data_IF_060114981845
#
_entry.id   IF_060114981845
#
_cell.length_a   1.000
_cell.length_b   1.000
_cell.length_c   1.000
_cell.angle_alpha   90.00
_cell.angle_beta   90.00
_cell.angle_gamma   90.00
#
_symmetry.space_group_name_H-M   'P 1'
#
loop_
_entity.id
_entity.type
_entity.pdbx_description
1 polymer ?
#
# COMPACT_ATOMS: atom_id res chain seq x y z
N UNK A 1 11.33 -26.35 20.36
CA UNK A 1 9.86 -25.52 21.33
C UNK A 1 10.10 -24.30 20.52
N UNK A 2 8.54 -24.34 19.94
CA UNK A 2 7.67 -23.00 19.59
C UNK A 2 7.50 -22.18 20.57
N UNK A 3 8.35 -21.40 21.14
CA UNK A 3 7.70 -20.40 21.43
C UNK A 3 6.71 -19.67 20.96
N UNK A 4 5.93 -19.56 21.66
CA UNK A 4 4.62 -18.94 21.26
C UNK A 4 4.85 -16.98 21.61
N UNK A 5 4.94 -16.54 20.64
CA UNK A 5 5.28 -14.97 20.68
C UNK A 5 3.78 -14.51 20.76
N UNK A 6 3.87 -13.90 21.95
CA UNK A 6 2.37 -13.26 21.96
C UNK A 6 2.40 -12.08 20.94
N UNK A 7 1.32 -11.90 20.31
CA UNK A 7 0.90 -10.37 18.94
C UNK A 7 1.31 -8.92 19.89
N UNK A 8 1.07 -9.03 21.72
CA UNK A 8 1.13 -8.06 21.78
C UNK A 8 2.03 -7.58 22.70
N UNK A 9 3.31 -7.97 21.83
CA UNK A 9 4.78 -7.82 22.58
C UNK A 9 4.79 -6.69 21.73
N UNK A 10 5.85 -5.83 22.67
CA UNK A 10 6.51 -4.69 21.84
C UNK A 10 7.43 -4.39 20.28
N UNK A 11 7.83 -5.62 20.66
CA UNK A 11 8.82 -6.39 19.57
C UNK A 11 8.11 -6.81 18.30
N UNK A 12 6.52 -6.99 18.53
CA UNK A 12 5.51 -6.83 17.38
C UNK A 12 5.06 -5.31 16.72
N UNK A 13 5.21 -4.49 17.34
CA UNK A 13 5.30 -3.03 17.29
C UNK A 13 5.49 -3.06 15.52
N UNK A 14 6.76 -2.91 14.89
CA UNK A 14 7.36 -2.99 14.04
C UNK A 14 6.34 -3.47 12.90
N UNK A 15 5.91 -4.86 12.88
CA UNK A 15 4.87 -5.04 12.07
C UNK A 15 3.45 -5.07 11.85
N UNK A 16 3.27 -4.42 13.12
CA UNK A 16 1.83 -4.10 13.34
C UNK A 16 1.88 -2.97 12.24
N UNK A 17 2.84 -1.97 12.79
CA UNK A 17 2.57 -0.68 11.93
C UNK A 17 3.15 -1.27 10.44
N UNK A 18 3.98 -1.73 9.85
CA UNK A 18 4.11 -1.87 8.87
C UNK A 18 2.86 -2.60 7.89
N UNK A 19 1.93 -3.66 8.93
CA UNK A 19 0.78 -4.01 8.18
C UNK A 19 -0.15 -2.96 7.81
N UNK A 20 -0.13 -1.92 9.06
CA UNK A 20 -1.28 -0.73 8.81
C UNK A 20 -0.90 0.22 7.40
N UNK A 21 0.48 0.15 7.66
CA UNK A 21 0.69 1.08 6.33
C UNK A 21 0.15 0.92 5.06
N UNK A 22 0.36 -0.28 4.48
CA UNK A 22 -0.18 -0.86 3.53
C UNK A 22 -1.19 -2.10 3.15
N UNK A 23 -1.81 -1.59 4.56
CA UNK A 23 -3.35 -3.10 4.59
C UNK A 23 -4.44 -2.00 4.54
N UNK A 24 -5.34 -2.27 3.50
CA UNK A 24 -5.56 -2.67 2.62
C UNK A 24 -5.08 -2.26 1.50
N UNK A 25 -4.54 -0.77 1.39
CA UNK A 25 -3.72 -0.13 0.74
C UNK A 25 -3.34 1.10 1.22
N UNK A 26 -1.86 1.45 0.74
CA UNK A 26 -1.23 3.11 1.25
C UNK A 26 -2.26 4.31 0.79
N UNK A 27 -2.96 5.29 2.13
CA UNK A 27 -3.90 5.98 1.97
C UNK A 27 -3.29 6.90 0.93
N UNK A 28 -1.97 7.20 0.98
CA UNK A 28 -1.31 8.50 -0.84
C UNK A 28 -1.94 7.76 -2.20
N UNK A 29 -2.74 6.12 -2.03
CA UNK A 29 -3.13 6.11 -3.74
C UNK A 29 -4.48 6.80 -3.92
N UNK A 30 -5.14 7.67 -2.83
CA UNK A 30 -5.90 8.53 -3.19
C UNK A 30 -5.71 9.32 -4.33
N UNK A 31 -4.65 10.18 -3.79
CA UNK A 31 -4.37 10.86 -4.78
C UNK A 31 -4.43 10.69 -6.55
N UNK A 32 -3.44 8.99 -6.69
CA UNK A 32 -3.12 8.59 -7.79
C UNK A 32 -4.96 8.15 -8.37
N UNK A 33 -6.21 7.64 -7.55
CA UNK A 33 -7.10 7.74 -7.75
C UNK A 33 -7.72 9.00 -8.54
N UNK A 34 -7.89 9.49 -7.27
CA UNK A 34 -8.33 10.93 -8.15
C UNK A 34 -8.11 11.52 -9.46
N UNK A 35 -6.74 11.53 -9.88
CA UNK A 35 -5.97 11.91 -10.97
C UNK A 35 -6.79 10.68 -11.92
N UNK A 36 -6.82 9.29 -11.93
CA UNK A 36 -7.01 8.72 -13.02
C UNK A 36 -8.62 8.95 -13.05
N UNK A 37 -9.58 8.88 -12.03
CA UNK A 37 -10.95 9.51 -12.61
C UNK A 37 -10.67 10.62 -13.08
N UNK A 38 -10.67 11.39 -13.12
CA UNK A 38 -10.38 13.05 -13.33
C UNK A 38 -10.38 12.61 -14.66
N UNK A 39 -8.73 12.04 -15.42
CA UNK A 39 -8.51 11.60 -16.55
C UNK A 39 -9.22 11.10 -17.21
N UNK A 40 -10.07 9.68 -16.96
CA UNK A 40 -10.85 8.70 -17.22
C UNK A 40 -12.15 10.06 -17.41
N UNK A 41 -12.57 10.82 -16.42
CA UNK A 41 -14.24 11.61 -16.84
C UNK A 41 -14.05 12.65 -18.03
N UNK A 42 -12.87 12.50 -18.99
CA UNK A 42 -12.68 13.32 -19.69
C UNK A 42 -13.12 13.09 -21.04
N UNK A 43 -13.06 11.52 -20.89
CA UNK A 43 -13.98 10.75 -22.29
C UNK A 43 -15.03 10.09 -22.05
N UNK A 44 -15.01 9.57 -20.69
CA UNK A 44 -16.26 9.17 -20.18
C UNK A 44 -17.07 10.16 -19.09
N UNK A 45 -18.35 10.04 -19.19
CA UNK A 45 -19.24 10.57 -18.38
C UNK A 45 -19.16 9.60 -16.55
N UNK A 46 -18.73 10.16 -15.72
CA UNK A 46 -18.90 9.42 -14.49
C UNK A 46 -19.27 9.85 -13.90
N UNK A 47 -20.81 9.40 -12.58
CA UNK A 47 -21.13 9.82 -11.61
C UNK A 47 -20.49 9.48 -10.77
N UNK A 48 -20.72 10.53 -9.70
CA UNK A 48 -20.38 9.94 -7.62
C UNK A 48 -21.00 8.51 -8.14
N UNK A 49 -21.91 8.02 -8.15
CA UNK A 49 -22.61 6.72 -7.53
C UNK A 49 -21.42 5.69 -8.23
N UNK A 50 -21.48 5.59 -9.66
CA UNK A 50 -20.48 4.99 -10.73
C UNK A 50 -19.01 4.81 -9.73
N UNK A 51 -18.26 5.86 -9.21
CA UNK A 51 -17.09 5.96 -8.67
C UNK A 51 -17.03 5.52 -7.17
N UNK A 52 -18.08 5.63 -6.56
CA UNK A 52 -18.64 5.17 -5.32
C UNK A 52 -18.21 3.32 -5.41
N UNK A 53 -19.59 2.72 -6.26
CA UNK A 53 -19.65 1.26 -6.61
C UNK A 53 -18.15 0.76 -6.72
N UNK A 54 -17.20 1.51 -7.78
CA UNK A 54 -15.71 1.08 -8.44
C UNK A 54 -15.17 1.13 -6.74
N UNK A 55 -15.05 1.66 -6.51
CA UNK A 55 -14.17 1.99 -5.11
C UNK A 55 -14.44 0.78 -4.05
N UNK A 56 -15.98 1.12 -3.86
CA UNK A 56 -16.44 0.00 -2.52
C UNK A 56 -16.18 -1.51 -2.99
N UNK A 57 -16.24 -2.09 -4.21
CA UNK A 57 -15.99 -3.39 -5.04
C UNK A 57 -14.41 -3.61 -5.20
N UNK A 58 -13.74 -2.63 -5.39
CA UNK A 58 -12.16 -3.11 -5.54
C UNK A 58 -11.69 -2.88 -3.77
N UNK A 59 -12.49 -2.36 -2.47
CA UNK A 59 -11.75 -2.05 -1.33
C UNK A 59 -12.58 -3.63 -0.81
N UNK A 60 -13.81 -3.58 -0.84
CA UNK A 60 -14.10 -4.84 -0.16
C UNK A 60 -13.63 -5.79 -0.32
N UNK A 61 -13.39 -6.15 -1.93
CA UNK A 61 -12.77 -7.51 -3.07
C UNK A 61 -11.29 -7.76 -2.57
N UNK A 62 -10.28 -6.43 -2.30
CA UNK A 62 -8.94 -6.46 -1.91
C UNK A 62 -9.18 -6.59 -0.41
N UNK A 63 -9.91 -6.86 0.96
CA UNK A 63 -10.28 -7.09 1.95
C UNK A 63 -10.52 -8.40 2.12
N UNK A 64 -11.54 -8.70 1.54
CA UNK A 64 -11.84 -10.38 1.31
C UNK A 64 -10.37 -11.30 0.97
N UNK A 65 -9.94 -10.86 -0.10
CA UNK A 65 -8.51 -11.47 -0.49
C UNK A 65 -7.66 -11.51 0.45
N UNK A 66 -7.55 -10.13 1.26
CA UNK A 66 -6.53 -10.03 2.24
C UNK A 66 -6.97 -11.80 3.81
N UNK A 67 -8.21 -11.84 3.77
CA UNK A 67 -8.20 -12.63 4.75
C UNK A 67 -7.72 -13.93 4.19
N UNK A 68 -7.90 -14.44 2.72
CA UNK A 68 -7.68 -15.44 2.22
C UNK A 68 -5.89 -15.75 2.50
N UNK A 69 -5.24 -14.58 2.05
CA UNK A 69 -4.12 -14.36 2.25
C UNK A 69 -3.19 -14.99 3.96
N UNK A 70 -4.47 -13.88 4.93
CA UNK A 70 -3.88 -14.57 6.40
C UNK A 70 -3.91 -15.76 6.72
N UNK A 71 -4.94 -16.44 6.31
CA UNK A 71 -5.40 -17.80 6.47
C UNK A 71 -4.03 -19.23 5.81
N UNK A 72 -3.72 -18.43 4.43
CA UNK A 72 -2.81 -19.56 3.93
C UNK A 72 -1.61 -19.24 4.82
N UNK A 73 -1.05 -18.01 4.88
CA UNK A 73 -0.05 -17.67 6.34
C UNK A 73 -0.39 -18.26 7.30
N UNK A 74 -1.34 -18.71 8.14
CA UNK A 74 -1.40 -19.37 9.11
C UNK A 74 -1.89 -20.74 9.14
N UNK A 75 -2.26 -21.02 8.29
CA UNK A 75 -2.44 -22.62 8.26
C UNK A 75 -1.73 -23.49 7.60
N UNK A 76 -0.67 -22.84 6.62
CA UNK A 76 -0.24 -23.38 5.87
C UNK A 76 1.79 -23.30 6.03
N UNK A 77 1.40 -21.95 6.31
CA UNK A 77 3.38 -21.22 6.17
C UNK A 77 3.69 -21.32 7.55
N UNK A 78 2.85 -20.76 9.21
CA UNK A 78 3.03 -20.89 10.16
C UNK A 78 3.23 -22.22 10.87
N UNK A 79 2.69 -23.40 10.70
CA UNK A 79 3.55 -24.73 11.29
C UNK A 79 4.32 -24.97 10.75
N UNK A 80 5.12 -24.82 9.30
CA UNK A 80 5.97 -25.35 8.75
C UNK A 80 7.18 -25.16 9.75
N UNK A 81 7.18 -23.38 10.61
CA UNK A 81 8.20 -22.96 11.29
C UNK A 81 9.20 -22.68 10.58
N UNK A 82 9.04 -22.56 9.19
CA UNK A 82 10.47 -22.24 8.46
C UNK A 82 10.30 -20.49 8.36
N UNK A 83 11.42 -19.72 8.38
CA UNK A 83 11.28 -18.04 8.04
C UNK A 83 10.96 -18.11 6.97
N UNK A 84 10.29 -16.65 6.76
CA UNK A 84 9.82 -15.86 5.67
C UNK A 84 11.29 -15.67 4.81
N UNK A 85 11.24 -15.83 3.96
CA UNK A 85 12.36 -15.48 2.97
C UNK A 85 12.82 -14.03 2.81
N UNK A 86 14.12 -13.52 2.63
CA UNK A 86 14.39 -12.26 3.11
C UNK A 86 14.70 -11.85 1.49
N UNK A 87 15.04 -12.67 0.67
CA UNK A 87 15.52 -12.22 -1.12
C UNK A 87 14.37 -12.61 -1.87
N UNK A 88 14.35 -11.57 -2.26
CA UNK A 88 12.73 -11.66 -3.33
C UNK A 88 12.44 -12.69 -4.35
N UNK A 89 13.80 -13.51 -4.62
CA UNK A 89 13.65 -15.09 -5.56
C UNK A 89 13.17 -16.07 -4.61
N UNK A 90 13.37 -15.86 -3.70
CA UNK A 90 13.49 -17.24 -2.26
C UNK A 90 12.50 -17.15 -1.77
N UNK A 91 11.82 -15.70 -1.70
CA UNK A 91 10.47 -15.11 -1.09
C UNK A 91 8.89 -15.84 -2.12
N UNK A 92 9.50 -15.54 -3.06
CA UNK A 92 8.74 -15.99 -4.58
C UNK A 92 8.66 -17.50 -4.49
N UNK A 93 9.79 -18.05 -4.17
CA UNK A 93 9.51 -19.36 -4.51
C UNK A 93 8.77 -20.04 -3.24
N UNK A 94 9.19 -19.25 -2.07
CA UNK A 94 8.32 -20.10 -0.72
C UNK A 94 6.96 -19.59 -0.99
N UNK A 95 6.60 -18.71 -1.52
CA UNK A 95 5.12 -18.41 -1.61
C UNK A 95 4.69 -19.40 -2.77
N UNK A 96 4.90 -19.65 -3.74
CA UNK A 96 4.56 -20.63 -5.06
C UNK A 96 4.69 -22.13 -4.62
N UNK A 97 5.53 -22.13 -3.30
CA UNK A 97 5.25 -23.45 -2.89
C UNK A 97 4.46 -23.65 -1.94
N UNK A 98 3.94 -22.50 -1.23
CA UNK A 98 3.07 -22.66 -0.14
C UNK A 98 1.37 -23.58 -0.75
N UNK A 99 1.36 -22.58 -2.13
CA UNK A 99 0.30 -22.94 -2.99
C UNK A 99 0.33 -24.17 -3.87
N UNK A 100 1.38 -24.85 -4.07
CA UNK A 100 1.75 -25.81 -4.67
C UNK A 100 1.56 -26.91 -3.70
N UNK A 101 2.13 -26.94 -2.22
CA UNK A 101 1.78 -27.77 -1.34
C UNK A 101 -0.21 -28.29 -0.93
N UNK A 102 -0.90 -27.19 -1.60
CA UNK A 102 -2.06 -27.17 -1.32
C UNK A 102 -2.98 -28.25 -2.59
N UNK A 103 -2.06 -27.21 -3.74
CA UNK A 103 -3.17 -27.45 -5.17
C UNK A 103 -2.33 -28.13 -5.98
N UNK A 104 -1.22 -28.92 -5.48
CA UNK A 104 -0.62 -29.69 -6.60
C UNK A 104 0.48 -28.92 -6.98
N UNK A 105 2.18 -29.78 -7.65
CA UNK A 105 2.76 -29.20 -8.23
C UNK A 105 2.39 -29.00 -9.67
N UNK A 106 1.57 -29.43 -10.37
CA UNK A 106 0.62 -28.48 -11.32
C UNK A 106 0.59 -27.42 -11.63
N UNK A 107 0.20 -26.32 -10.32
CA UNK A 107 -0.30 -25.39 -10.27
C UNK A 107 1.26 -24.39 -9.88
N UNK A 108 2.67 -24.83 -10.20
CA UNK A 108 3.72 -23.85 -10.01
C UNK A 108 3.70 -23.46 -10.96
N UNK A 109 3.62 -23.60 -12.41
CA UNK A 109 4.16 -22.98 -13.04
C UNK A 109 2.60 -21.46 -13.61
N UNK A 110 1.32 -22.07 -13.20
CA UNK A 110 0.16 -21.07 -12.84
C UNK A 110 0.23 -20.00 -11.81
N UNK A 111 0.60 -20.53 -10.66
CA UNK A 111 1.13 -19.66 -9.56
C UNK A 111 2.05 -18.66 -10.12
N UNK A 112 2.75 -18.62 -10.63
CA UNK A 112 4.25 -18.40 -10.83
C UNK A 112 3.74 -17.73 -12.08
N UNK A 113 3.33 -17.81 -13.00
CA UNK A 113 2.84 -17.10 -13.76
C UNK A 113 2.29 -15.85 -13.26
N UNK A 114 1.16 -16.28 -12.37
CA UNK A 114 0.25 -14.60 -11.67
C UNK A 114 0.92 -14.21 -11.06
N UNK A 115 1.97 -14.75 -10.04
CA UNK A 115 2.55 -13.65 -9.58
C UNK A 115 3.70 -12.62 -10.11
N UNK A 116 4.15 -13.12 -11.42
CA UNK A 116 4.61 -12.34 -12.54
C UNK A 116 3.86 -11.32 -12.83
N UNK A 117 2.46 -11.69 -13.44
CA UNK A 117 1.53 -10.94 -14.03
C UNK A 117 0.84 -9.48 -13.00
N UNK A 118 1.20 -10.07 -11.32
CA UNK A 118 0.50 -8.99 -10.43
C UNK A 118 1.73 -8.13 -10.35
N UNK A 119 3.21 -8.63 -9.92
CA UNK A 119 4.19 -8.02 -9.88
C UNK A 119 4.11 -6.55 -11.28
N UNK A 120 4.31 -7.41 -12.08
CA UNK A 120 4.26 -6.60 -14.01
C UNK A 120 3.51 -5.58 -13.63
N UNK A 121 2.15 -5.85 -13.58
CA UNK A 121 0.85 -4.55 -13.44
C UNK A 121 1.08 -3.45 -12.24
N UNK A 122 1.65 -4.14 -11.33
CA UNK A 122 1.90 -3.16 -10.24
C UNK A 122 3.18 -2.27 -10.50
N UNK A 123 4.33 -2.40 -10.94
CA UNK A 123 5.27 -2.08 -11.81
C UNK A 123 4.84 -0.70 -12.35
N UNK A 124 3.63 -1.52 -13.73
CA UNK A 124 3.31 -0.27 -14.58
C UNK A 124 2.61 0.94 -14.10
N UNK A 125 1.30 0.30 -12.73
CA UNK A 125 0.64 1.43 -12.48
C UNK A 125 0.99 1.87 -11.15
N UNK A 126 2.25 1.68 -10.90
CA UNK A 126 2.85 2.82 -9.92
C UNK A 126 3.76 3.80 -10.15
N UNK A 127 4.18 3.27 -11.46
CA UNK A 127 5.12 4.12 -12.27
C UNK A 127 4.51 5.37 -13.02
N UNK A 128 3.21 4.86 -13.81
CA UNK A 128 1.98 5.90 -14.13
C UNK A 128 1.51 6.40 -13.04
N UNK A 129 1.21 6.24 -12.19
CA UNK A 129 0.34 7.01 -11.14
C UNK A 129 1.17 7.90 -10.54
N UNK A 130 2.18 7.38 -9.74
CA UNK A 130 3.15 8.44 -8.95
C UNK A 130 3.71 9.52 -9.85
N UNK A 131 3.77 9.47 -10.62
CA UNK A 131 4.99 10.35 -12.58
C UNK A 131 3.45 11.08 -12.36
N UNK A 132 2.02 10.69 -12.76
CA UNK A 132 1.06 12.05 -12.70
C UNK A 132 0.93 12.57 -11.48
N UNK A 133 1.38 12.38 -10.71
CA UNK A 133 1.50 12.79 -8.77
C UNK A 133 2.39 13.84 -9.22
N UNK A 134 3.34 13.37 -9.17
CA UNK A 134 4.43 14.51 -8.93
C UNK A 134 4.36 15.42 -10.31
N UNK A 135 3.81 15.12 -11.07
CA UNK A 135 3.81 16.29 -12.43
C UNK A 135 2.85 17.20 -12.16
N UNK A 136 1.67 16.83 -11.23
CA UNK A 136 0.52 16.99 -10.78
C UNK A 136 1.24 18.55 -9.77
N UNK A 137 1.34 17.34 -9.03
CA UNK A 137 1.97 18.40 -8.17
C UNK A 137 2.76 19.83 -8.23
N UNK A 138 4.47 19.26 -9.31
CA UNK A 138 5.15 20.09 -9.96
C UNK A 138 4.04 21.41 -10.37
N UNK A 139 3.05 21.32 -11.21
CA UNK A 139 2.21 22.31 -12.14
C UNK A 139 1.82 22.72 -10.93
N UNK A 140 1.10 22.45 -10.05
CA UNK A 140 0.69 23.30 -8.98
C UNK A 140 1.51 24.08 -8.17
N UNK A 141 2.39 23.59 -7.97
CA UNK A 141 3.36 24.44 -7.54
C UNK A 141 4.05 26.05 -8.41
N UNK A 142 4.60 25.52 -9.38
CA UNK A 142 4.53 26.35 -10.53
C UNK A 142 3.63 27.38 -11.03
N UNK A 143 2.34 27.26 -10.61
CA UNK A 143 1.08 27.93 -10.75
C UNK A 143 0.81 27.35 -12.53
N UNK A 144 1.01 26.36 -13.34
CA UNK A 144 1.02 26.50 -14.17
C UNK A 144 -0.49 26.02 -14.66
N UNK A 145 -1.09 26.01 -16.07
CA UNK A 145 -2.29 26.19 -16.25
C UNK A 145 -2.85 24.66 -16.61
N UNK A 146 -1.62 23.73 -17.22
CA UNK A 146 -1.97 22.44 -17.64
C UNK A 146 -0.67 21.57 -17.61
N UNK A 147 -0.41 20.26 -16.80
CA UNK A 147 0.20 19.45 -16.62
C UNK A 147 0.72 19.21 -18.34
N UNK A 148 2.44 19.25 -18.46
CA UNK A 148 3.04 19.17 -19.84
C UNK A 148 3.55 17.68 -19.81
N UNK A 149 3.35 16.91 -21.13
CA UNK A 149 3.20 15.95 -21.33
C UNK A 149 4.77 15.25 -21.49
N UNK A 150 5.70 16.55 -21.52
CA UNK A 150 6.95 16.44 -21.36
C UNK A 150 7.42 16.10 -19.90
N UNK A 151 6.90 16.67 -19.02
CA UNK A 151 7.26 16.96 -17.53
C UNK A 151 6.55 15.44 -17.20
N UNK A 152 5.28 15.04 -17.29
CA UNK A 152 4.84 13.43 -17.05
C UNK A 152 5.97 12.39 -17.55
N UNK A 153 6.39 12.40 -18.90
CA UNK A 153 7.46 11.46 -19.64
C UNK A 153 8.76 11.43 -18.35
N UNK A 154 9.34 12.75 -18.16
CA UNK A 154 10.62 13.15 -17.44
C UNK A 154 10.05 12.08 -15.93
N UNK A 155 8.99 12.33 -15.35
CA UNK A 155 8.56 11.53 -13.84
C UNK A 155 8.71 10.07 -14.16
N UNK A 156 8.20 10.09 -15.45
CA UNK A 156 7.47 7.97 -15.34
C UNK A 156 9.09 7.74 -15.73
N UNK A 157 10.14 8.48 -16.44
CA UNK A 157 11.78 7.91 -16.50
C UNK A 157 12.27 8.02 -15.16
N UNK A 158 12.12 8.91 -14.79
CA UNK A 158 12.82 8.94 -13.33
C UNK A 158 12.70 8.22 -12.64
N UNK A 159 11.37 8.25 -12.88
CA UNK A 159 10.67 6.75 -11.52
C UNK A 159 11.03 5.68 -11.29
N UNK A 160 11.15 5.03 -12.67
CA UNK A 160 11.81 3.63 -13.07
C UNK A 160 13.12 3.98 -13.14
N UNK A 161 13.36 4.89 -13.58
CA UNK A 161 15.49 4.69 -13.28
C UNK A 161 15.64 4.80 -11.92
N UNK A 162 15.14 5.46 -11.09
CA UNK A 162 15.04 5.20 -9.22
C UNK A 162 14.33 3.96 -8.50
N UNK A 163 13.76 3.01 -9.02
CA UNK A 163 13.11 1.96 -8.78
C UNK A 163 14.44 1.00 -9.14
N UNK A 164 14.53 0.96 -10.78
CA UNK A 164 15.63 -0.05 -10.98
C UNK A 164 16.99 0.06 -9.93
N UNK A 165 17.66 1.24 -9.92
CA UNK A 165 19.12 1.55 -8.92
C UNK A 165 18.44 0.99 -7.51
N UNK A 166 16.97 1.13 -6.63
CA UNK A 166 16.96 0.56 -5.64
C UNK A 166 17.07 -0.07 -5.35
N UNK A 167 16.34 -1.16 -6.77
CA UNK A 167 16.51 -2.93 -7.08
C UNK A 167 17.53 -3.54 -7.03
N UNK A 168 18.16 -2.72 -7.52
CA UNK A 168 19.71 -3.20 -8.04
C UNK A 168 20.56 -3.07 -6.89
N UNK A 169 20.75 -1.83 -6.05
CA UNK A 169 21.53 -2.14 -5.02
C UNK A 169 20.79 -3.06 -3.24
N UNK A 170 19.74 -3.12 -3.50
CA UNK A 170 19.02 -4.11 -2.50
C UNK A 170 18.11 -5.08 -2.74
N UNK A 171 18.86 -6.11 -3.95
CA UNK A 171 18.14 -7.31 -3.72
C UNK A 171 18.60 -8.45 -3.00
N UNK A 172 19.60 -8.20 -2.54
CA UNK A 172 19.85 -9.41 -0.88
C UNK A 172 18.98 -8.69 0.22
N UNK A 173 18.21 -7.22 0.54
CA UNK A 173 17.38 -6.94 1.52
C UNK A 173 15.69 -6.68 0.97
N UNK A 174 15.50 -6.91 0.47
CA UNK A 174 13.82 -6.72 -0.41
C UNK A 174 13.12 -6.45 1.10
N UNK A 175 13.47 -7.34 1.95
CA UNK A 175 12.04 -7.51 3.49
C UNK A 175 12.61 -6.56 3.88
N UNK A 176 13.31 -6.08 4.21
CA UNK A 176 13.84 -4.37 4.97
C UNK A 176 13.59 -3.50 4.20
N UNK A 177 13.87 -3.88 2.56
CA UNK A 177 13.23 -2.75 1.91
C UNK A 177 12.37 -2.01 2.09
N UNK A 178 10.80 -3.24 2.27
CA UNK A 178 9.34 -3.51 2.33
C UNK A 178 9.34 -2.69 3.11
N UNK A 179 9.94 -3.47 4.50
CA UNK A 179 9.51 -2.96 5.71
C UNK A 179 9.20 -1.02 6.23
N UNK A 180 10.75 -0.63 5.91
CA UNK A 180 10.83 0.64 5.98
C UNK A 180 9.51 1.03 4.91
N UNK A 181 9.37 0.68 3.81
CA UNK A 181 8.51 1.63 3.12
C UNK A 181 7.11 1.59 3.98
N UNK A 182 6.89 0.10 3.95
CA UNK A 182 5.42 0.11 5.03
C UNK A 182 5.41 1.33 6.55
N UNK A 183 6.47 1.05 6.58
CA UNK A 183 6.79 2.40 7.95
C UNK A 183 6.70 3.62 7.61
N UNK A 184 6.92 3.88 6.85
CA UNK A 184 7.32 5.17 5.96
C UNK A 184 5.69 5.80 5.91
N UNK A 185 5.14 4.70 4.67
CA UNK A 185 3.92 5.10 4.80
C UNK A 185 2.62 5.14 5.98
N UNK A 186 2.84 4.05 6.86
CA UNK A 186 2.50 4.34 7.70
C UNK A 186 2.46 5.97 8.80
N UNK A 187 3.90 6.37 9.22
CA UNK A 187 3.87 7.58 9.56
C UNK A 187 3.37 8.80 8.56
N UNK A 188 2.99 8.87 7.17
CA UNK A 188 2.43 9.59 6.52
C UNK A 188 1.29 9.90 6.23
N UNK A 189 0.59 8.65 6.58
CA UNK A 189 -0.65 8.47 6.60
C UNK A 189 -1.90 9.27 7.52
N UNK A 190 -2.00 9.73 9.00
CA UNK A 190 -2.01 10.96 9.52
C UNK A 190 -2.44 11.82 8.44
N UNK A 191 -1.52 12.25 8.01
CA UNK A 191 -1.42 13.72 7.03
C UNK A 191 -1.98 13.31 5.95
N UNK A 192 -2.19 12.34 5.21
CA UNK A 192 -2.70 12.24 3.91
C UNK A 192 -4.87 11.81 4.43
N UNK A 193 -4.76 11.67 5.85
CA UNK A 193 -5.90 11.57 6.27
C UNK A 193 -6.80 12.88 6.36
N UNK A 194 -5.77 13.66 7.40
CA UNK A 194 -6.17 14.86 7.92
C UNK A 194 -6.70 15.62 6.38
N UNK A 195 -5.84 15.86 5.16
CA UNK A 195 -5.73 16.47 3.88
C UNK A 195 -7.02 16.02 3.08
N UNK A 196 -7.17 14.24 3.16
CA UNK A 196 -8.71 14.29 2.90
C UNK A 196 -9.80 14.45 3.37
N UNK A 197 -10.03 14.55 4.72
CA UNK A 197 -10.58 14.92 5.48
C UNK A 197 -11.20 16.47 5.26
N UNK A 198 -9.87 17.33 5.33
CA UNK A 198 -9.90 18.72 5.12
C UNK A 198 -11.06 18.42 3.73
N UNK A 199 -10.40 18.24 2.35
CA UNK A 199 -10.98 18.59 1.59
C UNK A 199 -12.18 18.35 0.98
N UNK A 200 -13.10 16.82 1.64
CA UNK A 200 -14.12 16.13 2.14
C UNK A 200 -15.05 16.87 2.52
N UNK A 201 -14.83 17.94 3.65
CA UNK A 201 -15.43 18.68 4.80
C UNK A 201 -15.72 19.89 3.79
N UNK A 202 -14.55 20.85 3.52
CA UNK A 202 -14.71 21.66 2.52
C UNK A 202 -15.53 21.38 1.34
N UNK A 203 -15.95 20.44 0.65
CA UNK A 203 -16.50 20.40 -0.51
C UNK A 203 -17.83 20.04 -0.44
N UNK A 204 -18.21 19.40 0.96
CA UNK A 204 -19.66 18.60 0.82
C UNK A 204 -19.87 19.40 2.53
N UNK A 205 -20.77 20.34 2.30
CA UNK A 205 -21.74 20.82 3.56
C UNK A 205 -22.14 20.21 3.96
N UNK A 206 -22.72 18.96 3.71
CA UNK A 206 -23.80 18.10 4.38
C UNK A 206 -23.49 17.06 4.73
N UNK A 207 -21.64 16.79 4.77
CA UNK A 207 -21.72 15.16 5.56
C UNK A 207 -22.43 14.68 6.75
N UNK A 208 -22.74 14.28 7.26
CA UNK A 208 -23.21 12.98 8.06
C UNK A 208 -22.94 13.51 9.71
N UNK A 209 -23.20 14.16 10.46
CA UNK A 209 -22.58 14.52 11.83
C UNK A 209 -21.78 12.82 12.88
N UNK A 210 -22.52 11.67 12.35
CA UNK A 210 -21.69 10.45 12.34
C UNK A 210 -20.11 10.00 11.49
N UNK A 211 -20.04 10.24 9.56
CA UNK A 211 -19.18 10.34 9.40
C UNK A 211 -18.21 11.55 10.02
N UNK A 212 -18.71 12.55 9.95
CA UNK A 212 -17.66 13.77 10.49
C UNK A 212 -16.98 13.41 12.20
N UNK A 213 -17.98 12.54 12.69
CA UNK A 213 -17.42 11.91 14.02
C UNK A 213 -16.48 10.36 13.78
N UNK A 214 -16.59 9.87 13.25
CA UNK A 214 -15.72 8.49 13.10
C UNK A 214 -14.73 9.03 12.18
N UNK A 215 -14.34 10.43 11.03
CA UNK A 215 -13.32 10.68 10.86
C UNK A 215 -12.93 11.30 11.92
N UNK A 216 -12.69 12.15 12.59
CA UNK A 216 -12.33 12.35 13.64
C UNK A 216 -11.26 11.37 14.80
N UNK A 217 -12.15 10.44 14.92
CA UNK A 217 -12.02 9.38 15.79
C UNK A 217 -10.99 8.79 15.30
N UNK A 218 -11.20 8.13 14.28
CA UNK A 218 -10.05 7.79 13.18
C UNK A 218 -8.86 8.52 12.88
N UNK A 219 -8.74 9.92 13.13
CA UNK A 219 -7.43 10.76 12.91
C UNK A 219 -7.11 10.66 14.64
N UNK A 220 -7.66 10.88 15.22
CA UNK A 220 -7.03 11.24 16.69
C UNK A 220 -6.30 9.40 16.91
N UNK A 221 -6.45 8.33 16.45
CA UNK A 221 -6.16 7.02 16.38
C UNK A 221 -4.95 6.89 15.18
N UNK A 222 -5.36 7.61 14.64
CA UNK A 222 -3.48 7.25 13.39
C UNK A 222 -2.55 8.13 13.80
N UNK A 223 -2.98 9.72 14.12
CA UNK A 223 -1.86 10.21 14.91
C UNK A 223 -1.71 9.89 16.10
N UNK A 224 -2.29 9.17 17.34
CA UNK A 224 -2.04 8.35 18.60
C UNK A 224 -1.41 7.49 18.14
N UNK A 225 -1.43 6.61 16.99
CA UNK A 225 -0.89 5.43 17.44
C UNK A 225 0.59 5.53 16.50
N UNK A 226 1.30 6.66 15.83
CA UNK A 226 1.69 7.25 14.96
C UNK A 226 3.05 7.90 15.89
N UNK A 227 2.79 8.36 16.95
CA UNK A 227 3.34 9.41 17.87
C UNK A 227 3.54 8.05 18.57
N UNK A 228 2.89 7.13 19.17
CA UNK A 228 3.30 6.18 20.35
C UNK A 228 4.60 5.12 19.77
N UNK A 229 4.29 4.77 18.27
CA UNK A 229 5.06 4.06 17.61
C UNK A 229 6.62 5.16 17.33
N UNK A 230 6.70 6.28 17.38
CA UNK A 230 7.83 7.02 17.54
C UNK A 230 8.58 7.34 18.36
N UNK A 231 7.68 7.18 19.44
CA UNK A 231 7.93 7.49 21.12
C UNK A 231 8.51 5.73 21.43
N UNK A 232 7.95 4.28 20.88
CA UNK A 232 7.98 3.14 21.43
C UNK A 232 9.72 3.29 20.55
N UNK A 233 10.22 3.99 19.28
CA UNK A 233 11.41 3.62 19.08
C UNK A 233 12.63 4.31 19.54
N UNK A 234 12.28 5.54 20.17
CA UNK A 234 13.04 6.94 20.75
C UNK A 234 13.45 6.17 21.87
N UNK A 235 12.87 5.12 22.77
CA UNK A 235 13.10 4.45 24.05
C UNK A 235 13.71 3.08 24.08
N UNK A 236 13.83 2.89 22.28
CA UNK A 236 14.34 1.54 22.20
C UNK A 236 13.81 0.32 22.96
N UNK A 237 12.65 0.76 22.68
CA UNK A 237 11.24 -0.95 23.28
C UNK A 237 10.53 -1.44 21.63
N UNK A 238 11.06 -0.92 20.29
CA UNK A 238 10.31 -1.38 19.46
C UNK A 238 11.32 -2.01 18.30
N UNK A 239 12.48 -2.37 19.27
CA UNK A 239 13.54 -3.26 18.23
C UNK A 239 13.38 -4.63 18.74
#
# INVERSE_FOLDING_TARGET
DFVEKTPWQMAALPFIVSLMGWMPAPIEISAINSLWTAEKGKSVNISVTDGLFDFNVGYIGTAILAIFFVAMGALIQYPTGQAVQDAGAAYIQQFVGMYASVLGDWSRILITFIAFLCIFGTVITVIDGYSRVNAESLRLLLNEDKTSQKTLHIWMTATAIIGGVIIYFFQGSVALMLRFAMIASFLTTPFFALLNYLLVTSENKHLSKWLKGLSILGLIFLFGFALFFIYAILIGKAY
#
